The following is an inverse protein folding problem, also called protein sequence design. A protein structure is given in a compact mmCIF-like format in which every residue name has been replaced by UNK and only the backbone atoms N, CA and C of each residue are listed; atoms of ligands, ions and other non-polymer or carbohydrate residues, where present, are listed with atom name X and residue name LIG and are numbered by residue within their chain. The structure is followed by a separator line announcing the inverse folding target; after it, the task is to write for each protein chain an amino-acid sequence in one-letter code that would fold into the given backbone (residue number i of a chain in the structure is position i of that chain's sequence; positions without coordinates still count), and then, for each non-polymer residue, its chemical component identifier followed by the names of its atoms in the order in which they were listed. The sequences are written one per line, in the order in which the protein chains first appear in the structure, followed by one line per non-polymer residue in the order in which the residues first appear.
data_IF_189852177850
#
_entry.id   IF_189852177850
#
_cell.length_a   1.000
_cell.length_b   1.000
_cell.length_c   1.000
_cell.angle_alpha   90.00
_cell.angle_beta   90.00
_cell.angle_gamma   90.00
#
_symmetry.space_group_name_H-M   'P 1'
#
loop_
_entity.id
_entity.type
_entity.pdbx_description
1 polymer ?
#
# COMPACT_ATOMS: atom_id res chain seq x y z
N UNK A 1 -6.68 0.16 25.85
CA UNK A 1 -6.99 1.34 24.58
C UNK A 1 -8.06 0.56 23.87
N UNK A 2 -9.23 1.10 25.11
CA UNK A 2 -11.04 0.20 24.59
C UNK A 2 -11.33 0.20 23.22
N UNK A 3 -10.98 1.45 22.45
CA UNK A 3 -11.88 1.96 21.24
C UNK A 3 -10.27 1.77 19.97
N UNK A 4 -10.14 0.70 19.48
CA UNK A 4 -9.43 0.65 17.88
C UNK A 4 -10.40 -0.01 16.98
N UNK A 5 -11.32 0.24 16.10
CA UNK A 5 -12.32 -0.33 15.59
C UNK A 5 -11.66 -0.15 14.46
N UNK A 6 -10.67 0.00 13.89
CA UNK A 6 -10.04 -0.24 12.45
C UNK A 6 -8.92 -1.48 12.57
N UNK A 7 -8.67 -1.60 13.83
CA UNK A 7 -7.79 -2.90 14.16
C UNK A 7 -8.54 -4.24 12.99
N UNK A 8 -7.82 -4.94 12.27
CA UNK A 8 -7.87 -6.09 11.82
C UNK A 8 -6.99 -5.89 9.79
N UNK A 9 -7.88 -6.49 9.10
CA UNK A 9 -7.42 -6.60 8.06
C UNK A 9 -8.12 -6.23 6.96
N UNK A 10 -7.59 -5.13 5.95
CA UNK A 10 -8.36 -4.90 4.93
C UNK A 10 -7.94 -4.98 3.75
N UNK A 11 -9.03 -5.28 2.75
CA UNK A 11 -8.01 -5.09 1.76
C UNK A 11 -8.52 -4.05 0.40
N UNK A 12 -7.67 -4.16 -0.85
CA UNK A 12 -8.02 -2.89 -1.69
C UNK A 12 -9.07 -3.18 -2.51
N UNK A 13 -10.04 -2.25 -2.52
CA UNK A 13 -10.90 -1.83 -3.53
C UNK A 13 -10.82 -1.63 -5.06
N UNK A 14 -10.32 -0.63 -4.65
CA UNK A 14 -9.99 0.72 -5.51
C UNK A 14 -8.95 1.29 -4.95
N UNK A 15 -8.53 1.97 -5.93
CA UNK A 15 -7.14 3.13 -5.83
C UNK A 15 -6.88 4.23 -7.17
N UNK A 16 -7.49 5.51 -6.34
CA UNK A 16 -7.42 6.16 -7.77
C UNK A 16 -6.43 7.64 -7.76
N UNK A 17 -6.30 8.17 -7.72
CA UNK A 17 -6.03 9.81 -7.91
C UNK A 17 -6.83 10.42 -8.46
N UNK A 18 -7.50 11.35 -7.45
CA UNK A 18 -7.89 12.64 -7.77
C UNK A 18 -7.35 13.72 -8.32
N UNK A 19 -7.15 14.05 -9.66
CA UNK A 19 -6.85 15.40 -10.13
C UNK A 19 -7.98 15.97 -10.55
N UNK A 20 -7.44 17.59 -10.04
CA UNK A 20 -8.70 18.89 -10.51
C UNK A 20 -10.05 18.07 -11.33
N UNK A 21 -9.41 18.13 -12.59
CA UNK A 21 -10.45 17.59 -13.94
C UNK A 21 -10.22 16.18 -14.34
N UNK A 22 -8.91 15.08 -13.58
CA UNK A 22 -8.86 14.34 -14.23
C UNK A 22 -9.15 12.81 -13.00
N UNK A 23 -9.61 11.81 -12.80
CA UNK A 23 -9.18 10.61 -12.06
C UNK A 23 -8.42 9.79 -13.03
N UNK A 24 -7.30 9.26 -12.35
CA UNK A 24 -6.31 8.19 -12.46
C UNK A 24 -6.23 7.12 -11.53
N UNK A 25 -6.26 6.06 -11.96
CA UNK A 25 -5.81 4.69 -11.61
C UNK A 25 -4.70 4.31 -10.87
N UNK A 26 -4.42 4.61 -9.54
CA UNK A 26 -3.05 4.82 -9.16
C UNK A 26 -1.84 3.36 -9.27
N UNK A 27 -2.46 2.03 -9.49
CA UNK A 27 -2.41 0.63 -9.42
C UNK A 27 -2.89 0.08 -10.67
N UNK A 28 -3.20 0.60 -11.73
CA UNK A 28 -3.64 -0.09 -13.07
C UNK A 28 -5.05 -0.22 -13.23
N UNK A 29 -5.41 -0.96 -13.93
CA UNK A 29 -6.96 -1.17 -14.08
C UNK A 29 -7.50 -2.66 -13.32
N UNK A 30 -6.36 -3.27 -12.31
CA UNK A 30 -6.52 -4.64 -11.34
C UNK A 30 -5.77 -4.41 -10.39
N UNK A 31 -6.01 -3.41 -9.48
CA UNK A 31 -5.39 -3.14 -8.54
C UNK A 31 -5.60 -4.17 -7.29
N UNK A 32 -4.16 -4.24 -6.56
CA UNK A 32 -4.74 -5.26 -5.10
C UNK A 32 -3.40 -4.69 -4.06
N UNK A 33 -4.63 -5.33 -2.67
CA UNK A 33 -3.38 -5.03 -1.33
C UNK A 33 -4.02 -5.10 -0.56
N UNK A 34 -3.29 -4.85 0.53
CA UNK A 34 -3.54 -5.41 1.77
C UNK A 34 -3.66 -4.03 2.98
N UNK A 35 -4.16 -3.89 3.67
CA UNK A 35 -3.78 -2.69 4.79
C UNK A 35 -4.23 -3.34 6.13
N UNK A 36 -3.04 -3.81 6.90
CA UNK A 36 -3.18 -4.69 8.45
C UNK A 36 -3.17 -3.37 9.19
N UNK A 37 -3.81 -3.37 10.49
CA UNK A 37 -3.86 -2.62 11.39
C UNK A 37 -3.82 -3.60 12.56
N UNK A 38 -2.68 -3.02 13.63
CA UNK A 38 -2.79 -4.32 14.77
C UNK A 38 -3.01 -3.48 16.03
N UNK A 39 -3.26 -4.20 17.20
CA UNK A 39 -4.07 -3.98 18.52
C UNK A 39 -2.73 -2.92 19.04
N UNK A 40 -1.40 -3.35 18.78
CA UNK A 40 -0.28 -2.05 19.31
C UNK A 40 -0.38 -1.33 18.45
N UNK A 41 -1.04 -1.00 17.58
CA UNK A 41 -0.65 0.53 16.77
C UNK A 41 0.05 0.50 16.16
N UNK A 42 0.45 -0.21 15.14
CA UNK A 42 1.18 -0.62 13.94
C UNK A 42 0.73 -0.55 13.27
N UNK A 43 1.26 -0.50 11.50
CA UNK A 43 0.17 -0.41 9.98
C UNK A 43 1.42 -1.06 9.19
N UNK A 44 0.98 -2.11 8.49
CA UNK A 44 1.60 -2.21 7.13
C UNK A 44 0.72 -2.40 6.28
N UNK A 45 0.54 -1.60 4.96
CA UNK A 45 0.22 -1.75 3.54
C UNK A 45 0.86 -2.24 2.62
N UNK A 46 0.39 -3.05 1.47
CA UNK A 46 1.17 -3.58 0.55
C UNK A 46 -0.17 -3.15 -0.45
N UNK A 47 0.55 -2.38 -1.56
CA UNK A 47 -0.52 -2.18 -2.92
C UNK A 47 0.60 -3.04 -4.46
N UNK A 48 -0.02 -3.36 -5.02
CA UNK A 48 0.16 -3.89 -6.42
C UNK A 48 -0.60 -3.82 -7.56
N UNK A 49 -0.08 -3.41 -8.42
CA UNK A 49 -0.67 -3.17 -9.96
C UNK A 49 -0.59 -4.67 -10.50
N UNK A 50 -1.74 -5.70 -10.43
CA UNK A 50 -1.57 -6.93 -10.61
C UNK A 50 -1.33 -7.04 -12.58
N UNK A 51 -1.51 -5.96 -13.57
CA UNK A 51 -1.54 -6.13 -14.55
C UNK A 51 0.06 -6.00 -14.83
N UNK A 52 0.95 -5.78 -13.80
CA UNK A 52 2.30 -5.71 -13.96
C UNK A 52 3.20 -7.12 -14.58
N UNK A 53 3.73 -6.83 -15.56
CA UNK A 53 3.76 -8.61 -16.12
C UNK A 53 4.91 -8.99 -15.12
N UNK A 54 5.23 -10.84 -15.07
CA UNK A 54 5.97 -11.54 -14.05
C UNK A 54 7.46 -11.23 -15.17
N UNK A 55 8.36 -11.20 -14.36
CA UNK A 55 9.80 -11.85 -14.55
C UNK A 55 9.95 -12.82 -15.42
N UNK A 56 10.78 -12.83 -16.42
CA UNK A 56 11.81 -14.10 -17.48
C UNK A 56 12.55 -15.01 -16.19
N UNK A 57 12.66 -14.39 -14.96
CA UNK A 57 13.80 -15.23 -14.30
C UNK A 57 12.85 -15.74 -12.58
N UNK A 58 12.97 -16.57 -12.42
CA UNK A 58 12.48 -17.07 -11.10
C UNK A 58 13.35 -16.09 -9.94
N UNK A 59 14.37 -15.82 -10.21
CA UNK A 59 15.36 -14.87 -9.47
C UNK A 59 15.12 -13.62 -9.48
N UNK A 60 14.49 -12.98 -8.73
CA UNK A 60 13.79 -11.55 -9.01
C UNK A 60 14.99 -10.97 -8.68
N UNK A 61 16.32 -10.92 -8.22
CA UNK A 61 17.57 -10.02 -8.18
C UNK A 61 18.16 -9.63 -9.60
N UNK A 62 17.29 -10.51 -10.86
CA UNK A 62 18.01 -10.70 -11.96
C UNK A 62 16.95 -10.38 -12.48
N UNK A 63 16.23 -9.51 -12.93
CA UNK A 63 15.26 -9.25 -13.09
C UNK A 63 16.21 -7.80 -14.26
N UNK A 64 15.51 -7.73 -15.30
CA UNK A 64 15.68 -6.73 -16.17
C UNK A 64 15.66 -5.24 -15.55
N UNK A 65 16.21 -4.53 -16.25
CA UNK A 65 16.09 -2.72 -15.60
C UNK A 65 14.74 -2.34 -15.51
N UNK A 66 13.91 -3.09 -17.14
CA UNK A 66 12.62 -2.64 -17.45
C UNK A 66 11.52 -3.65 -16.24
N UNK A 67 12.09 -4.21 -16.11
CA UNK A 67 10.91 -5.67 -14.99
C UNK A 67 11.26 -4.54 -13.67
N UNK A 68 12.27 -4.33 -13.13
CA UNK A 68 12.44 -4.42 -11.87
C UNK A 68 11.69 -2.67 -12.04
N UNK A 69 11.77 -1.59 -12.86
CA UNK A 69 11.14 -1.01 -12.97
C UNK A 69 9.89 -0.27 -12.68
N UNK A 70 9.02 -1.47 -13.98
CA UNK A 70 7.87 -2.26 -13.72
C UNK A 70 7.23 -1.99 -12.14
N UNK A 71 8.00 -3.52 -11.73
CA UNK A 71 7.70 -4.33 -10.14
C UNK A 71 7.31 -2.86 -9.09
N UNK A 72 8.98 -1.65 -9.61
CA UNK A 72 8.84 -0.93 -8.45
C UNK A 72 7.60 0.11 -8.53
N UNK A 73 7.91 0.92 -9.65
CA UNK A 73 6.41 1.83 -10.02
C UNK A 73 4.88 0.90 -9.64
N UNK A 74 4.88 -0.24 -9.93
CA UNK A 74 3.42 -0.66 -10.21
C UNK A 74 3.33 -1.45 -8.27
N UNK A 75 3.87 -0.72 -7.30
CA UNK A 75 3.86 -1.63 -6.42
C UNK A 75 4.20 -0.17 -5.08
N UNK A 76 3.34 -0.26 -4.06
CA UNK A 76 3.60 0.71 -3.30
C UNK A 76 3.74 0.07 -1.73
N UNK A 77 4.26 -0.18 -0.88
CA UNK A 77 4.52 -0.56 0.34
C UNK A 77 5.16 0.19 1.56
N UNK A 78 4.32 0.19 2.67
CA UNK A 78 4.68 0.87 3.97
C UNK A 78 4.05 0.03 5.08
N UNK A 79 5.33 1.06 6.26
CA UNK A 79 4.85 0.90 7.33
C UNK A 79 5.01 1.59 8.29
N UNK A 80 4.27 1.51 9.84
CA UNK A 80 4.55 2.31 10.82
C UNK A 80 3.63 2.41 11.82
N UNK A 81 3.95 3.29 12.64
CA UNK A 81 2.36 3.60 13.71
C UNK A 81 1.45 4.23 13.24
N UNK A 82 0.17 4.33 14.13
CA UNK A 82 -0.86 5.02 13.73
C UNK A 82 -1.48 5.51 14.74
N UNK A 83 -2.68 6.14 14.90
CA UNK A 83 -3.12 6.52 16.06
C UNK A 83 -4.63 6.74 15.63
N UNK A 84 -5.14 6.35 17.27
CA UNK A 84 -7.35 6.81 17.00
C UNK A 84 -7.43 7.47 17.68
N UNK A 85 -8.35 8.12 17.66
CA UNK A 85 -9.33 9.01 18.56
C UNK A 85 -10.24 8.55 19.32
N UNK A 86 -10.49 9.24 20.29
CA UNK A 86 -11.30 8.87 20.95
C UNK A 86 -12.65 8.06 21.01
N UNK A 87 -13.33 8.22 19.66
CA UNK A 87 -14.19 7.25 19.47
C UNK A 87 -13.17 6.00 18.82
N UNK A 88 -12.39 5.78 18.79
CA UNK A 88 -11.29 4.48 18.19
C UNK A 88 -11.26 4.69 16.45
N UNK A 89 -11.76 5.60 15.73
CA UNK A 89 -11.14 5.84 14.41
C UNK A 89 -9.58 6.38 13.87
N UNK A 90 -9.87 6.40 13.08
CA UNK A 90 -8.06 6.50 12.51
C UNK A 90 -8.02 8.35 12.72
N UNK A 91 -6.99 8.57 13.42
CA UNK A 91 -6.76 9.84 13.68
C UNK A 91 -5.17 10.24 12.67
N UNK A 92 -4.48 9.89 12.63
CA UNK A 92 -2.86 10.00 12.39
C UNK A 92 -2.11 8.87 11.48
N UNK A 93 -0.80 8.88 11.46
CA UNK A 93 0.36 8.00 10.64
C UNK A 93 1.64 8.41 11.02
N UNK A 94 2.30 7.65 11.42
CA UNK A 94 3.43 8.05 11.29
C UNK A 94 4.15 6.61 10.25
N UNK A 95 4.75 7.28 9.46
CA UNK A 95 5.66 6.41 8.49
C UNK A 95 7.14 5.91 8.68
N UNK A 96 7.67 5.35 9.39
CA UNK A 96 8.85 4.31 9.56
C UNK A 96 9.62 4.36 7.93
N UNK A 97 9.09 3.49 6.92
CA UNK A 97 9.46 2.86 6.15
C UNK A 97 8.50 2.92 5.24
N UNK A 98 9.20 2.97 4.12
CA UNK A 98 7.89 3.31 2.43
C UNK A 98 9.18 2.80 0.99
N UNK A 99 8.21 1.80 0.08
CA UNK A 99 9.36 2.00 -0.86
C UNK A 99 9.31 2.61 -1.94
N UNK A 100 8.49 3.56 -1.36
CA UNK A 100 8.47 5.30 -2.10
C UNK A 100 8.83 6.27 -0.90
N UNK A 101 10.60 6.51 -1.05
CA UNK A 101 11.16 6.93 -0.07
C UNK A 101 11.16 8.19 0.28
N UNK A 102 10.20 8.90 -0.11
CA UNK A 102 9.56 10.61 -0.11
C UNK A 102 9.47 10.67 1.53
#
# INVERSE_FOLDING_TARGET
MENNNIKGTWELVSADLVLDKDTVPLFGQNPSGSLIFTEEMRFSVVLNDLDVPKFGTEDRSKGTCEELRAATAGTLALYGTYTVDAHGNFASQHVIGSSFPN
#
